data_IF_047329448740
#
_entry.id   IF_047329448740
#
_cell.length_a   1.000
_cell.length_b   1.000
_cell.length_c   1.000
_cell.angle_alpha   90.00
_cell.angle_beta   90.00
_cell.angle_gamma   90.00
#
_symmetry.space_group_name_H-M   'P 1'
#
loop_
_entity.id
_entity.type
_entity.pdbx_description
1 polymer ?
#
# COMPACT_ATOMS: atom_id res chain seq x y z
N UNK A 1 6.20 -12.07 -2.20
CA UNK A 1 7.67 -12.62 -1.85
C UNK A 1 8.00 -12.13 -1.00
N UNK A 2 8.80 -10.90 -0.80
CA UNK A 2 9.46 -10.01 0.13
C UNK A 2 8.81 -9.25 0.82
N UNK A 3 7.36 -8.79 0.87
CA UNK A 3 6.22 -8.24 2.16
C UNK A 3 5.97 -9.69 2.74
N UNK A 4 5.94 -10.90 2.43
CA UNK A 4 4.96 -11.87 2.79
C UNK A 4 6.34 -12.39 4.06
N UNK A 5 7.15 -12.31 3.18
CA UNK A 5 8.91 -12.18 4.55
C UNK A 5 8.83 -11.33 5.99
N UNK A 6 8.70 -10.52 5.17
CA UNK A 6 8.70 -9.17 6.35
C UNK A 6 6.89 -9.57 6.99
N UNK A 7 5.72 -9.46 6.97
CA UNK A 7 4.80 -10.12 7.83
C UNK A 7 5.46 -11.33 8.47
N UNK A 8 5.81 -12.48 7.86
CA UNK A 8 5.87 -13.73 8.14
C UNK A 8 7.00 -13.26 9.27
N UNK A 9 7.59 -12.27 9.79
CA UNK A 9 9.01 -12.06 10.57
C UNK A 9 8.11 -10.69 11.41
N UNK A 10 6.82 -10.73 11.52
CA UNK A 10 6.28 -9.36 12.34
C UNK A 10 6.55 -8.29 12.12
N UNK A 11 7.47 -7.68 10.78
CA UNK A 11 7.65 -6.42 10.32
C UNK A 11 7.03 -5.99 9.51
N UNK A 12 6.06 -4.76 9.74
CA UNK A 12 5.64 -4.37 9.09
C UNK A 12 6.51 -3.16 8.38
N UNK A 13 6.61 -2.51 7.02
CA UNK A 13 7.60 -1.73 6.68
C UNK A 13 6.56 -0.15 6.51
N UNK A 14 5.51 0.07 6.21
CA UNK A 14 4.91 1.28 6.13
C UNK A 14 5.61 2.57 5.68
N UNK A 15 6.65 2.44 4.35
CA UNK A 15 6.74 3.37 3.53
C UNK A 15 7.03 2.27 2.06
N UNK A 16 6.09 1.30 1.81
CA UNK A 16 5.95 0.66 0.52
C UNK A 16 6.17 1.42 -0.70
N UNK A 17 6.65 2.05 -1.67
CA UNK A 17 7.02 2.51 -2.82
C UNK A 17 7.30 2.36 -3.59
N UNK A 18 7.19 3.18 -5.00
CA UNK A 18 8.23 2.61 -6.37
C UNK A 18 9.54 3.05 -6.01
N UNK A 19 9.95 4.33 -5.28
CA UNK A 19 11.50 4.73 -4.55
C UNK A 19 11.71 3.51 -3.74
N UNK A 20 10.88 3.32 -2.98
CA UNK A 20 12.08 2.21 -1.92
C UNK A 20 12.04 0.47 -2.56
N UNK A 21 11.47 -0.06 -3.78
CA UNK A 21 11.87 -1.04 -4.47
C UNK A 21 12.78 -1.25 -5.86
N UNK A 22 14.04 -1.38 -5.41
CA UNK A 22 15.04 -1.42 -6.38
C UNK A 22 14.66 -2.92 -7.45
N UNK A 23 15.46 -2.38 -8.23
CA UNK A 23 15.71 -3.81 -9.47
C UNK A 23 17.19 -3.77 -9.47
N UNK A 24 17.41 -5.15 -9.99
CA UNK A 24 19.12 -5.71 -10.20
C UNK A 24 18.85 -5.81 -10.92
N UNK A 25 20.30 -6.48 -11.55
CA UNK A 25 21.07 -6.87 -13.00
C UNK A 25 19.75 -7.87 -13.46
N UNK A 26 19.05 -8.66 -12.64
CA UNK A 26 18.33 -9.78 -13.08
C UNK A 26 16.93 -9.72 -13.07
N UNK A 27 16.54 -8.08 -13.25
CA UNK A 27 14.70 -8.04 -12.98
C UNK A 27 14.28 -8.17 -11.65
N UNK A 28 14.98 -9.00 -10.40
CA UNK A 28 14.66 -8.94 -9.12
C UNK A 28 14.35 -7.65 -8.44
N UNK A 29 13.06 -7.64 -8.03
CA UNK A 29 12.41 -6.78 -6.80
C UNK A 29 13.00 -6.65 -5.59
N UNK A 30 13.91 -5.91 -5.20
CA UNK A 30 14.20 -5.92 -3.47
C UNK A 30 13.62 -4.93 -2.61
N UNK A 31 13.11 -5.13 -1.61
CA UNK A 31 12.60 -4.19 -0.77
C UNK A 31 13.92 -3.56 -0.03
N UNK A 32 14.08 -2.05 0.01
CA UNK A 32 14.93 -1.40 0.96
C UNK A 32 14.57 -0.09 1.54
N UNK A 33 15.05 0.32 2.42
CA UNK A 33 14.61 1.76 2.78
C UNK A 33 13.62 1.28 4.34
N UNK A 34 14.07 0.53 5.60
CA UNK A 34 13.27 0.12 6.59
C UNK A 34 13.20 1.31 7.41
N UNK A 35 13.57 2.75 6.83
CA UNK A 35 13.43 3.42 8.40
C UNK A 35 12.72 3.75 9.05
N UNK A 36 11.56 3.23 8.55
CA UNK A 36 9.81 3.51 9.17
C UNK A 36 9.19 2.21 8.94
N UNK A 37 10.27 1.32 8.86
CA UNK A 37 9.32 0.07 9.56
C UNK A 37 9.30 0.09 10.79
N UNK A 38 8.73 -1.15 11.65
CA UNK A 38 8.52 -1.46 13.01
C UNK A 38 8.16 -3.26 12.95
N UNK A 39 8.69 -3.54 13.98
CA UNK A 39 8.65 -5.03 14.68
C UNK A 39 7.57 -5.06 15.59
N UNK A 40 6.37 -5.79 15.06
CA UNK A 40 5.42 -5.83 16.00
C UNK A 40 5.58 -6.92 17.11
N UNK A 41 5.48 -6.46 18.32
CA UNK A 41 5.74 -8.04 19.29
C UNK A 41 4.55 -8.88 19.53
N UNK A 42 3.48 -8.78 19.03
CA UNK A 42 2.68 -9.62 19.01
C UNK A 42 1.67 -9.74 18.10
N UNK A 43 0.88 -11.02 17.38
CA UNK A 43 0.36 -10.82 16.26
C UNK A 43 -1.36 -10.00 16.44
N UNK A 44 -1.61 -8.93 16.08
CA UNK A 44 -2.75 -7.88 16.34
C UNK A 44 -2.45 -6.72 17.05
N UNK A 45 -1.05 -6.31 17.65
CA UNK A 45 -0.40 -5.05 17.74
C UNK A 45 -0.45 -4.35 16.71
N UNK A 46 -1.25 -2.90 16.87
CA UNK A 46 -1.69 -1.94 15.93
C UNK A 46 -0.52 -1.03 16.66
N UNK A 47 0.17 -0.03 15.60
CA UNK A 47 0.83 1.04 15.26
C UNK A 47 0.16 2.43 15.53
N UNK A 48 0.14 3.78 16.00
CA UNK A 48 -0.39 4.92 16.00
C UNK A 48 -0.40 5.86 14.72
N UNK A 49 1.31 5.47 14.87
CA UNK A 49 2.17 7.04 14.17
C UNK A 49 1.32 7.21 12.95
N UNK A 50 1.17 8.31 12.76
CA UNK A 50 1.26 8.90 11.76
C UNK A 50 2.70 8.99 10.88
N UNK A 51 2.74 7.74 9.26
CA UNK A 51 3.76 8.00 8.88
C UNK A 51 3.80 7.24 7.48
N UNK A 52 4.90 7.52 6.53
CA UNK A 52 4.87 7.02 5.06
C UNK A 52 4.76 8.34 4.58
N UNK A 53 4.79 7.93 2.77
CA UNK A 53 4.42 8.68 1.76
C UNK A 53 3.23 9.60 1.43
N UNK A 54 2.87 10.50 1.27
CA UNK A 54 1.19 10.98 0.85
C UNK A 54 0.72 9.88 0.22
N UNK A 55 1.16 9.83 -1.24
CA UNK A 55 0.57 8.97 -1.87
C UNK A 55 0.27 7.24 -1.89
N UNK A 56 1.27 6.88 -0.89
CA UNK A 56 1.09 5.72 -0.75
C UNK A 56 0.43 4.90 0.68
N UNK A 57 0.28 6.28 1.74
CA UNK A 57 -0.49 5.85 2.80
C UNK A 57 -1.94 5.37 2.63
N UNK A 58 -2.09 4.46 4.15
CA UNK A 58 -3.51 3.42 3.59
C UNK A 58 -4.52 4.70 4.43
N UNK A 59 -5.95 4.61 4.68
CA UNK A 59 -6.68 5.92 5.25
C UNK A 59 -6.57 5.55 6.42
N UNK A 60 -6.57 4.41 7.16
CA UNK A 60 -6.29 3.92 8.54
C UNK A 60 -5.14 4.66 9.45
N UNK A 61 -3.97 4.47 9.13
CA UNK A 61 -3.11 5.32 9.22
C UNK A 61 -3.09 7.25 9.04
N UNK A 62 -3.79 7.85 8.45
CA UNK A 62 -4.50 9.44 8.21
C UNK A 62 -5.96 9.28 9.65
N UNK A 63 -6.48 8.35 10.16
CA UNK A 63 -7.42 8.67 11.04
C UNK A 63 -7.23 8.60 12.35
N UNK A 64 -5.57 7.23 12.83
CA UNK A 64 -4.85 7.50 13.35
C UNK A 64 -5.73 6.70 15.04
N UNK A 65 -7.31 6.56 15.15
CA UNK A 65 -7.94 6.15 16.49
C UNK A 65 -7.53 4.85 16.29
N UNK A 66 -7.69 3.91 15.30
CA UNK A 66 -7.72 2.16 15.61
C UNK A 66 -6.19 1.88 15.60
N UNK A 67 -5.43 2.57 14.53
CA UNK A 67 -4.32 2.31 14.30
C UNK A 67 -3.86 1.17 13.66
N UNK A 68 -2.78 0.91 13.09
CA UNK A 68 -2.55 0.63 12.16
C UNK A 68 -1.40 -1.37 11.83
N UNK A 69 -1.74 -2.32 10.86
CA UNK A 69 -1.01 -3.13 11.48
C UNK A 69 -0.12 -3.89 9.40
N UNK A 70 -0.60 -4.99 9.40
CA UNK A 70 -0.01 -5.39 8.57
C UNK A 70 -0.63 -5.14 7.32
N UNK A 71 -1.68 -4.60 7.25
CA UNK A 71 -2.67 -3.82 6.01
C UNK A 71 -2.30 -2.53 5.17
N UNK A 72 -1.31 -2.27 5.62
CA UNK A 72 -1.12 -0.97 5.38
C UNK A 72 -0.06 -0.82 4.47
N UNK A 73 0.97 -2.62 4.32
CA UNK A 73 1.67 -2.82 3.35
C UNK A 73 0.95 -3.05 2.15
N UNK A 74 -0.38 -4.05 2.47
CA UNK A 74 -1.22 -4.40 1.24
C UNK A 74 -1.81 -3.42 0.59
N UNK A 75 -2.20 -1.99 1.47
CA UNK A 75 -2.65 -1.13 1.00
C UNK A 75 -1.72 -0.72 -0.24
N UNK A 76 -0.23 0.19 0.32
CA UNK A 76 0.62 0.10 -0.66
C UNK A 76 0.86 -0.46 -1.78
N UNK A 77 0.77 -2.06 -1.56
CA UNK A 77 1.09 -2.79 -2.87
C UNK A 77 -0.02 -2.44 -4.27
N UNK A 78 -0.75 -2.10 -3.46
CA UNK A 78 -2.11 -1.87 -4.54
C UNK A 78 -1.85 -0.53 -5.19
N UNK A 79 -1.19 0.35 -4.43
CA UNK A 79 -1.31 1.73 -5.19
C UNK A 79 0.33 1.60 -6.00
N UNK A 80 1.38 0.80 -5.41
CA UNK A 80 2.03 0.60 -6.42
C UNK A 80 1.94 -0.10 -7.84
N UNK A 81 1.03 -1.33 -7.80
CA UNK A 81 0.65 -1.57 -8.49
C UNK A 81 -0.14 -0.99 -9.46
N UNK A 82 -1.34 -0.38 -8.98
CA UNK A 82 -2.29 0.38 -9.78
C UNK A 82 -1.07 1.52 -10.52
N UNK A 83 -0.05 2.15 -9.70
CA UNK A 83 0.94 2.90 -10.40
C UNK A 83 1.76 2.39 -11.51
N UNK A 84 2.42 1.26 -11.58
CA UNK A 84 2.80 0.56 -12.77
C UNK A 84 2.39 0.59 -13.65
N UNK A 85 0.77 0.46 -13.72
CA UNK A 85 -0.59 -0.15 -14.56
C UNK A 85 -0.75 1.40 -15.30
N UNK A 86 -1.10 2.59 -14.56
CA UNK A 86 -1.47 3.82 -14.92
C UNK A 86 -0.41 4.66 -14.79
N UNK A 87 0.74 4.76 -14.49
CA UNK A 87 1.78 5.94 -14.40
C UNK A 87 1.96 6.73 -13.80
N UNK A 88 0.70 6.58 -12.78
CA UNK A 88 1.28 7.45 -11.50
C UNK A 88 -0.46 7.44 -10.72
N UNK A 89 0.16 7.76 -9.11
CA UNK A 89 -0.79 6.97 -7.84
C UNK A 89 -1.98 7.59 -8.31
N UNK A 90 -3.18 6.54 -7.75
CA UNK A 90 -4.68 6.29 -7.76
C UNK A 90 -5.65 7.90 -6.98
N UNK A 91 -4.75 8.24 -6.30
CA UNK A 91 -5.26 9.21 -4.82
C UNK A 91 -4.38 10.74 -5.78
N UNK A 92 -3.25 10.61 -6.21
CA UNK A 92 -2.12 11.82 -6.77
C UNK A 92 -3.34 13.14 -7.12
N UNK A 93 -3.04 14.24 -6.08
CA UNK A 93 -3.32 15.70 -6.77
C UNK A 93 -2.30 16.62 -6.61
N UNK A 94 -2.60 18.07 -6.64
CA UNK A 94 -1.70 19.26 -6.69
C UNK A 94 -1.23 19.29 -4.97
N UNK A 95 -1.99 18.95 -4.24
CA UNK A 95 -1.70 18.88 -2.39
C UNK A 95 -1.88 18.32 -1.80
N UNK A 96 -1.44 18.36 -0.91
CA UNK A 96 -1.70 16.63 0.01
C UNK A 96 -3.02 16.70 0.79
N UNK A 97 -3.32 17.92 1.05
CA UNK A 97 -4.83 17.67 1.91
C UNK A 97 -5.93 17.27 1.08
N UNK A 98 -5.52 17.48 -0.53
CA UNK A 98 -6.80 16.82 -1.54
C UNK A 98 -6.45 15.33 -1.55
N UNK A 99 -4.80 14.92 -1.44
CA UNK A 99 -4.55 13.65 -1.76
C UNK A 99 -5.30 12.89 -0.46
N UNK A 100 -5.01 13.46 0.68
CA UNK A 100 -5.73 12.64 1.99
C UNK A 100 -7.32 12.71 1.91
N UNK A 101 -7.95 13.52 1.24
CA UNK A 101 -9.18 13.46 1.10
C UNK A 101 -9.77 12.50 0.07
N UNK A 102 -9.14 12.16 -0.95
CA UNK A 102 -9.29 11.34 -1.81
C UNK A 102 -9.40 10.00 -1.48
N UNK A 103 -7.78 9.62 -0.25
CA UNK A 103 -7.77 8.59 0.06
C UNK A 103 -8.46 8.26 1.27
N UNK A 104 -9.03 9.07 2.08
CA UNK A 104 -10.30 8.63 3.06
C UNK A 104 -11.63 8.13 2.37
N UNK A 105 -11.85 8.99 1.28
CA UNK A 105 -12.96 8.56 0.55
C UNK A 105 -12.84 7.52 -0.34
N UNK A 106 -11.39 6.99 -0.71
CA UNK A 106 -11.34 5.84 -1.02
C UNK A 106 -11.79 5.84 -2.69
N UNK A 107 -11.47 7.44 -3.47
CA UNK A 107 -12.02 7.60 -4.55
C UNK A 107 -10.56 7.71 -5.44
N UNK A 108 -10.58 6.65 -6.67
CA UNK A 108 -10.01 7.10 -7.60
C UNK A 108 -10.58 6.08 -8.90
N UNK A 109 -10.06 6.32 -10.23
CA UNK A 109 -10.33 5.65 -11.24
C UNK A 109 -9.61 5.34 -12.29
N UNK A 110 -9.99 3.75 -12.96
CA UNK A 110 -8.75 3.38 -14.23
C UNK A 110 -9.42 4.21 -15.22
N UNK A 111 -8.26 5.38 -15.92
CA UNK A 111 -7.95 5.77 -17.21
C UNK A 111 -8.87 4.81 -18.20
N UNK A 112 -9.73 5.38 -19.02
CA UNK A 112 -10.49 4.43 -19.94
C UNK A 112 -9.57 4.36 -21.69
N UNK A 113 -8.46 5.31 -21.46
CA UNK A 113 -7.47 5.54 -22.81
C UNK A 113 -6.71 4.15 -22.34
N UNK A 114 -6.29 3.71 -20.90
CA UNK A 114 -5.39 2.48 -20.80
C UNK A 114 -6.07 1.12 -20.82
N UNK A 115 -5.24 0.30 -21.61
CA UNK A 115 -5.71 -1.05 -21.46
C UNK A 115 -5.31 -1.65 -20.06
N UNK A 116 -5.86 -1.82 -18.95
CA UNK A 116 -5.90 -2.53 -17.85
C UNK A 116 -6.75 -3.50 -17.87
N UNK A 117 -6.04 -4.67 -17.39
CA UNK A 117 -7.07 -5.86 -17.85
C UNK A 117 -7.66 -6.41 -16.26
N UNK A 118 -9.04 -6.25 -16.80
CA UNK A 118 -9.66 -6.87 -15.60
C UNK A 118 -9.70 -7.02 -14.61
N UNK A 119 -8.74 -8.23 -14.76
CA UNK A 119 -8.49 -9.13 -13.76
C UNK A 119 -7.40 -8.04 -12.80
N UNK A 120 -6.76 -7.37 -13.48
CA UNK A 120 -5.40 -6.31 -12.83
C UNK A 120 -6.83 -4.95 -11.72
N UNK A 121 -7.23 -4.53 -12.39
CA UNK A 121 -8.59 -3.68 -12.13
C UNK A 121 -9.45 -4.71 -10.90
N UNK A 122 -9.61 -5.73 -11.01
CA UNK A 122 -10.44 -6.40 -9.70
C UNK A 122 -9.39 -7.06 -8.62
N UNK A 123 -8.04 -7.18 -9.25
CA UNK A 123 -7.24 -7.07 -8.12
C UNK A 123 -7.02 -5.67 -7.35
N UNK A 124 -6.53 -5.00 -7.56
CA UNK A 124 -6.46 -3.68 -7.35
C UNK A 124 -7.68 -3.33 -6.60
N UNK A 125 -8.67 -3.57 -7.41
CA UNK A 125 -9.82 -3.08 -6.39
C UNK A 125 -10.67 -3.88 -4.48
N UNK A 126 -9.78 -5.23 -4.93
CA UNK A 126 -10.03 -5.55 -3.29
C UNK A 126 -8.84 -5.24 -2.85
N UNK A 127 -7.44 -5.07 -3.01
CA UNK A 127 -6.97 -4.44 -2.27
C UNK A 127 -7.43 -3.34 -1.44
N UNK A 128 -7.35 -1.75 -2.43
CA UNK A 128 -7.45 -1.17 -1.58
C UNK A 128 -9.47 -0.96 -1.36
N UNK A 129 -9.05 -1.48 -0.44
CA UNK A 129 -10.70 -1.37 0.33
C UNK A 129 -10.06 -0.64 1.96
N UNK A 130 -11.44 0.45 1.57
CA UNK A 130 -10.92 1.61 2.99
C UNK A 130 -10.73 0.82 4.32
N UNK A 131 -11.52 0.25 4.53
CA UNK A 131 -11.33 -1.10 5.57
C UNK A 131 -10.46 -1.98 5.00
N UNK A 132 -9.39 -2.02 6.36
CA UNK A 132 -8.21 -2.89 6.51
C UNK A 132 -8.83 -4.88 6.73
N UNK A 133 -9.44 -5.16 7.17
CA UNK A 133 -10.37 -6.17 7.52
C UNK A 133 -10.70 -7.11 5.95
N UNK A 134 -11.25 -5.56 5.26
CA UNK A 134 -12.00 -6.03 3.76
C UNK A 134 -10.55 -6.81 2.57
N UNK A 135 -9.65 -5.81 3.30
CA UNK A 135 -8.48 -6.44 2.41
C UNK A 135 -7.61 -8.05 2.36
N UNK A 136 -7.81 -8.33 1.34
CA UNK A 136 -6.98 -9.54 1.14
C UNK A 136 -5.64 -9.82 2.80
N UNK A 137 -5.41 -10.61 3.01
CA UNK A 137 -3.63 -10.74 2.86
C UNK A 137 -3.03 -11.38 1.74
N UNK A 138 -1.33 -10.59 2.45
CA UNK A 138 -0.64 -10.80 1.45
C UNK A 138 -0.56 -12.22 1.07
N UNK A 139 -0.85 -13.49 1.81
CA UNK A 139 -0.96 -15.08 0.88
C UNK A 139 -1.95 -15.24 0.54
N UNK A 140 -3.21 -14.28 0.49
CA UNK A 140 -4.50 -14.40 -0.48
C UNK A 140 -4.07 -13.62 -1.72
N UNK A 141 -3.15 -13.17 -1.79
CA UNK A 141 -3.07 -11.84 -3.39
C UNK A 141 -2.03 -13.31 -4.26
N UNK A 142 -1.23 -14.22 -4.16
CA UNK A 142 -0.66 -14.79 -5.01
C UNK A 142 -1.46 -16.49 -5.18
#
# INVERSE_FOLDING_TARGET
DGVRYLHQNKVIHRDLKLGNLFLNHGDDVKIGDFGLACKLQFDGERKRTLCGTPNYIAPEVLDGKNGHSYEVDTWSIGVVMYTCLVGKPPFETADVKSTYKLIKANTYAFPDRLLVSDAAKSLIRRILKSEPELRPSIDDIF
#
